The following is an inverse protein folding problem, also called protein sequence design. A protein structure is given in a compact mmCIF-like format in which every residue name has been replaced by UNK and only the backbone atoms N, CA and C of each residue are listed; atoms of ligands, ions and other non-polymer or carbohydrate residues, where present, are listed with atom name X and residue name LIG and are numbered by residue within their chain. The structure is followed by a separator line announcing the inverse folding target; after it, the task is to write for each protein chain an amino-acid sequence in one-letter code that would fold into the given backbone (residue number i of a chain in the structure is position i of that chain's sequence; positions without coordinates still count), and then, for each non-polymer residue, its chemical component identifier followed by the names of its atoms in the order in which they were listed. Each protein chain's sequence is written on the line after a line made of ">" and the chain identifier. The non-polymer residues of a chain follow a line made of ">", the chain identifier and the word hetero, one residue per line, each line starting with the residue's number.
data_IF_380945154926
#
_entry.id   IF_380945154926
#
_cell.length_a   1.000
_cell.length_b   1.000
_cell.length_c   1.000
_cell.angle_alpha   90.00
_cell.angle_beta   90.00
_cell.angle_gamma   90.00
#
_symmetry.space_group_name_H-M   'P 1'
#
loop_
_entity.id
_entity.type
_entity.pdbx_description
1 polymer ?
#
# COMPACT_ATOMS: atom_id res chain seq x y z
N UNK A 1 -22.72 -43.76 5.79
CA UNK A 1 -22.64 -42.54 5.32
C UNK A 1 -24.13 -41.83 5.71
N UNK A 2 -24.97 -41.28 6.98
CA UNK A 2 -25.69 -40.78 6.67
C UNK A 2 -25.90 -38.92 6.10
N UNK A 3 -26.43 -38.02 5.42
CA UNK A 3 -26.39 -37.59 4.42
C UNK A 3 -26.26 -36.02 5.90
N UNK A 4 -26.01 -35.27 5.80
CA UNK A 4 -25.90 -33.75 6.67
C UNK A 4 -27.26 -33.22 6.48
N UNK A 5 -28.18 -33.34 7.48
CA UNK A 5 -29.15 -32.64 7.69
C UNK A 5 -28.90 -31.34 6.90
N UNK A 6 -29.95 -31.45 6.03
CA UNK A 6 -30.09 -29.74 5.76
C UNK A 6 -29.82 -28.40 6.49
N UNK A 7 -30.60 -28.47 7.39
CA UNK A 7 -29.82 -27.86 8.84
C UNK A 7 -28.42 -27.04 8.26
N UNK A 8 -27.78 -27.88 9.01
CA UNK A 8 -25.96 -28.16 9.14
C UNK A 8 -25.50 -27.70 7.93
N UNK A 9 -25.66 -28.20 6.86
CA UNK A 9 -25.36 -27.34 5.64
C UNK A 9 -25.45 -25.87 5.22
N UNK A 10 -26.72 -25.63 5.96
CA UNK A 10 -26.91 -24.24 5.32
C UNK A 10 -26.08 -23.07 7.07
N UNK A 11 -26.19 -23.71 7.85
CA UNK A 11 -25.23 -23.25 9.08
C UNK A 11 -23.89 -22.91 8.45
N UNK A 12 -23.20 -23.86 8.04
CA UNK A 12 -22.15 -24.28 7.57
C UNK A 12 -21.35 -23.36 6.40
N UNK A 13 -22.43 -23.49 5.35
CA UNK A 13 -22.68 -22.19 4.54
C UNK A 13 -22.89 -20.49 4.45
N UNK A 14 -23.64 -20.70 5.66
CA UNK A 14 -23.73 -19.22 6.33
C UNK A 14 -22.32 -18.82 7.34
N UNK A 15 -21.68 -19.92 7.82
CA UNK A 15 -20.54 -19.45 8.46
C UNK A 15 -18.97 -19.44 7.34
N UNK A 16 -19.27 -20.14 6.16
CA UNK A 16 -18.35 -19.77 5.44
C UNK A 16 -18.34 -18.61 4.67
N UNK A 17 -19.54 -18.54 4.10
CA UNK A 17 -19.72 -16.80 3.47
C UNK A 17 -19.12 -15.83 4.52
N UNK A 18 -19.83 -15.68 6.02
CA UNK A 18 -19.56 -14.78 6.73
C UNK A 18 -17.85 -14.35 6.79
N UNK A 19 -17.35 -15.81 6.79
CA UNK A 19 -15.87 -15.39 7.02
C UNK A 19 -14.75 -14.98 5.62
N UNK A 20 -15.83 -15.55 4.25
CA UNK A 20 -15.33 -15.08 3.53
C UNK A 20 -15.30 -13.26 2.95
N UNK A 21 -16.77 -12.71 4.13
CA UNK A 21 -16.64 -11.64 3.50
C UNK A 21 -15.83 -10.90 4.62
N UNK A 22 -15.68 -11.53 5.71
CA UNK A 22 -14.77 -10.59 6.88
C UNK A 22 -13.15 -10.31 6.23
N UNK A 23 -12.41 -11.34 5.48
CA UNK A 23 -11.33 -11.52 4.65
C UNK A 23 -11.55 -10.38 3.85
N UNK A 24 -12.52 -10.52 2.98
CA UNK A 24 -12.93 -9.45 1.94
C UNK A 24 -13.10 -8.07 2.38
N UNK A 25 -13.93 -7.65 3.71
CA UNK A 25 -13.29 -6.15 4.35
C UNK A 25 -11.87 -6.27 4.44
N UNK A 26 -11.28 -7.15 5.14
CA UNK A 26 -9.81 -7.22 5.39
C UNK A 26 -8.72 -6.37 4.18
N UNK A 27 -9.28 -7.02 3.39
CA UNK A 27 -8.08 -6.73 1.89
C UNK A 27 -8.81 -5.90 0.94
N UNK A 28 -9.54 -5.11 1.39
CA UNK A 28 -10.55 -4.27 0.77
C UNK A 28 -9.74 -2.92 -0.12
N UNK A 29 -8.79 -2.43 0.55
CA UNK A 29 -8.34 -1.07 0.49
C UNK A 29 -7.64 -1.83 -0.57
N UNK A 30 -6.23 -2.53 -0.75
CA UNK A 30 -5.11 -3.15 -1.53
C UNK A 30 -5.96 -3.63 -2.69
N UNK A 31 -7.39 -3.97 -2.53
CA UNK A 31 -7.98 -4.96 -4.00
C UNK A 31 -8.44 -3.91 -4.76
N UNK A 32 -9.17 -2.93 -4.15
CA UNK A 32 -9.76 -1.68 -4.81
C UNK A 32 -8.92 -1.21 -5.40
N UNK A 33 -7.79 -0.52 -4.74
CA UNK A 33 -6.87 -0.08 -5.46
C UNK A 33 -5.91 -1.14 -6.84
N UNK A 34 -6.45 -1.97 -6.47
CA UNK A 34 -5.38 -2.69 -7.69
C UNK A 34 -6.35 -3.09 -9.07
N UNK A 35 -7.76 -3.14 -8.27
CA UNK A 35 -9.02 -3.37 -9.45
C UNK A 35 -9.18 -1.95 -10.43
N UNK A 36 -8.99 -1.03 -9.48
CA UNK A 36 -10.02 0.38 -10.07
C UNK A 36 -8.96 1.24 -9.98
N UNK A 37 -7.67 1.43 -9.81
CA UNK A 37 -7.06 2.33 -9.43
C UNK A 37 -6.11 2.67 -10.79
N UNK A 38 -5.57 4.49 -10.51
CA UNK A 38 -5.01 4.51 -12.28
C UNK A 38 -3.23 4.54 -11.37
N UNK A 39 -2.45 4.32 -12.16
CA UNK A 39 -0.71 3.61 -12.30
C UNK A 39 -0.35 5.02 -11.76
N UNK A 40 0.42 5.16 -10.63
CA UNK A 40 0.90 6.77 -9.72
C UNK A 40 2.57 5.53 -9.98
N UNK A 41 3.47 6.58 -10.30
CA UNK A 41 4.50 6.34 -9.98
C UNK A 41 5.54 7.37 -8.80
N UNK A 42 5.88 7.08 -7.71
CA UNK A 42 6.68 7.58 -6.57
C UNK A 42 8.32 7.41 -6.57
N UNK A 43 9.23 8.46 -6.77
CA UNK A 43 10.28 8.39 -6.06
C UNK A 43 10.97 7.35 -4.75
N UNK A 44 11.37 5.99 -4.99
CA UNK A 44 11.62 5.85 -3.57
C UNK A 44 12.75 6.61 -3.03
N UNK A 45 12.78 6.73 -1.83
CA UNK A 45 14.41 6.89 -1.29
C UNK A 45 15.41 5.92 -0.46
N UNK A 46 16.32 5.76 -0.29
CA UNK A 46 16.96 4.85 -0.15
C UNK A 46 16.98 4.37 1.31
N UNK A 47 16.50 3.27 1.72
CA UNK A 47 16.40 2.97 2.93
C UNK A 47 16.84 1.40 3.03
N UNK A 48 17.42 1.65 4.47
CA UNK A 48 17.72 -0.01 4.69
C UNK A 48 17.37 -1.15 4.59
N UNK A 49 17.32 -2.01 3.61
CA UNK A 49 16.01 -2.49 3.25
C UNK A 49 16.42 -4.18 3.75
N UNK A 50 16.85 -4.83 4.89
CA UNK A 50 16.68 -6.10 5.03
C UNK A 50 17.10 -7.04 6.33
N UNK A 51 16.04 -7.03 6.88
CA UNK A 51 15.57 -7.72 8.56
C UNK A 51 15.73 -8.86 8.34
N UNK A 52 17.20 -9.73 8.78
CA UNK A 52 17.42 -10.89 8.85
C UNK A 52 16.48 -11.88 9.86
N UNK A 53 15.58 -11.47 10.21
CA UNK A 53 14.74 -12.12 10.95
C UNK A 53 13.23 -12.19 10.47
N UNK A 54 12.87 -11.28 9.39
CA UNK A 54 11.85 -11.36 8.97
C UNK A 54 11.66 -12.09 7.09
N UNK A 55 12.81 -12.27 6.47
CA UNK A 55 12.95 -12.77 5.72
C UNK A 55 13.59 -11.16 4.19
N UNK A 56 12.59 -12.13 3.25
CA UNK A 56 13.13 -10.91 1.92
C UNK A 56 11.89 -10.10 1.63
N UNK A 57 11.87 -8.69 2.42
CA UNK A 57 10.92 -7.71 2.56
C UNK A 57 11.28 -6.39 2.43
N UNK A 58 10.94 -5.48 1.74
CA UNK A 58 12.36 -4.53 1.60
C UNK A 58 11.19 -3.12 2.03
N UNK A 59 11.54 -2.43 3.08
CA UNK A 59 10.94 -1.15 3.61
C UNK A 59 11.56 -0.06 2.77
N UNK A 60 10.26 0.49 2.19
CA UNK A 60 10.28 1.21 1.46
C UNK A 60 10.25 3.26 1.82
N UNK A 61 10.72 3.73 1.50
CA UNK A 61 10.48 5.13 2.25
C UNK A 61 10.24 5.83 0.61
N UNK A 62 9.85 7.51 0.84
CA UNK A 62 9.66 8.12 -0.22
C UNK A 62 9.99 9.13 -0.12
N UNK A 63 10.96 9.84 -0.98
CA UNK A 63 11.73 11.28 -0.90
C UNK A 63 10.50 12.30 -0.98
N UNK A 64 9.47 12.20 -1.92
CA UNK A 64 8.72 13.11 -2.31
C UNK A 64 6.85 12.79 -1.68
N UNK A 65 7.11 12.10 -0.69
CA UNK A 65 6.17 12.25 0.31
C UNK A 65 6.41 13.29 2.04
N UNK A 66 5.67 13.61 2.37
CA UNK A 66 5.68 14.05 3.66
C UNK A 66 5.63 13.57 4.53
N UNK A 67 6.88 13.99 5.75
CA UNK A 67 6.75 13.57 6.95
C UNK A 67 5.69 13.97 7.43
N UNK A 68 5.09 13.21 8.67
CA UNK A 68 3.83 13.23 9.58
C UNK A 68 4.60 14.40 10.41
N UNK A 69 3.78 15.52 10.73
CA UNK A 69 4.37 17.00 11.44
C UNK A 69 3.77 16.57 12.86
N UNK A 70 4.34 16.70 14.43
CA UNK A 70 3.77 16.28 15.04
C UNK A 70 3.38 15.16 15.85
N UNK A 71 2.36 14.79 17.22
CA UNK A 71 1.32 14.23 17.20
C UNK A 71 0.04 13.64 16.23
N UNK A 72 0.60 12.66 15.16
CA UNK A 72 -0.73 12.57 14.10
C UNK A 72 -2.36 12.08 15.03
N UNK A 73 -3.08 12.22 14.39
CA UNK A 73 -4.26 12.21 14.55
C UNK A 73 -5.45 10.82 14.32
N UNK A 74 -4.34 10.29 13.15
CA UNK A 74 -5.09 9.05 12.41
C UNK A 74 -5.09 9.25 10.97
N UNK A 75 -6.14 9.07 10.31
CA UNK A 75 -6.79 9.46 9.39
C UNK A 75 -6.02 10.79 8.76
N UNK A 76 -4.98 10.00 7.61
CA UNK A 76 -4.09 11.60 6.81
C UNK A 76 -4.28 11.00 5.49
N UNK A 77 -4.63 12.18 4.72
CA UNK A 77 -4.60 12.55 3.23
C UNK A 77 -3.96 13.17 2.59
N UNK A 78 -2.89 13.00 1.36
CA UNK A 78 -1.84 13.33 0.90
C UNK A 78 -2.22 13.72 -0.97
N UNK A 79 -2.81 15.20 -0.94
CA UNK A 79 -2.96 15.01 -2.52
C UNK A 79 -1.73 15.04 -3.47
N UNK A 80 -1.68 13.90 -4.86
CA UNK A 80 -0.56 14.11 -5.82
C UNK A 80 -0.58 15.23 -6.58
N UNK A 81 0.48 15.41 -6.69
CA UNK A 81 0.63 16.61 -8.20
C UNK A 81 1.43 15.70 -9.00
N UNK A 82 1.05 15.54 -10.56
CA UNK A 82 2.15 14.92 -11.41
C UNK A 82 3.09 16.13 -11.67
N UNK A 83 4.42 15.58 -11.63
CA UNK A 83 6.17 15.84 -11.35
C UNK A 83 6.88 15.25 -12.57
N UNK A 84 6.20 15.78 -14.29
CA UNK A 84 6.98 14.67 -14.89
C UNK A 84 6.50 13.29 -15.39
N UNK A 85 6.55 12.65 -15.35
CA UNK A 85 6.86 10.99 -15.21
C UNK A 85 6.64 10.73 -13.61
N UNK A 86 7.13 11.09 -12.60
CA UNK A 86 6.58 10.76 -11.57
C UNK A 86 5.83 12.06 -10.85
N UNK A 87 5.20 11.55 -9.42
CA UNK A 87 4.36 11.97 -8.67
C UNK A 87 4.71 12.42 -7.38
N UNK A 88 4.25 13.48 -6.75
CA UNK A 88 4.92 14.08 -5.32
C UNK A 88 3.55 14.47 -4.70
N UNK A 89 3.57 14.21 -3.16
CA UNK A 89 2.94 14.37 -2.26
C UNK A 89 2.85 15.73 -1.81
N UNK A 90 1.68 16.70 -1.76
CA UNK A 90 1.85 17.45 -1.03
C UNK A 90 1.11 17.54 0.44
N UNK A 91 0.71 18.92 1.22
CA UNK A 91 0.83 18.70 2.77
C UNK A 91 -0.30 17.62 3.28
N UNK A 92 -0.14 16.99 4.06
CA UNK A 92 -1.04 16.19 4.54
C UNK A 92 -2.41 17.07 5.13
N UNK A 93 -3.37 16.31 5.06
CA UNK A 93 -5.03 16.98 4.88
C UNK A 93 -5.80 15.98 5.93
N UNK A 94 -6.28 16.57 6.38
CA UNK A 94 -7.38 15.65 7.59
C UNK A 94 -8.96 15.35 6.74
N UNK A 95 -9.29 16.40 5.48
CA UNK A 95 -10.20 15.75 5.04
C UNK A 95 -9.80 15.45 3.68
N UNK A 96 -10.77 14.82 3.20
CA UNK A 96 -10.84 14.00 1.97
C UNK A 96 -10.32 14.63 0.71
N UNK A 97 -9.64 14.83 -0.38
CA UNK A 97 -9.65 15.80 -1.34
C UNK A 97 -10.84 15.69 -2.10
N UNK A 98 -11.53 16.72 -2.54
CA UNK A 98 -12.58 16.45 -3.35
C UNK A 98 -12.41 16.19 -5.22
N UNK A 99 -10.98 16.53 -5.49
CA UNK A 99 -10.78 16.38 -6.54
C UNK A 99 -8.84 15.60 -6.64
N UNK A 100 -9.00 15.01 -8.26
CA UNK A 100 -7.63 14.34 -8.10
C UNK A 100 -6.75 13.40 -7.46
N UNK A 101 -6.07 12.55 -7.59
CA UNK A 101 -5.42 11.53 -6.93
C UNK A 101 -4.70 11.79 -5.63
N UNK A 102 -4.89 11.23 -4.77
CA UNK A 102 -4.54 11.74 -3.27
C UNK A 102 -3.94 10.12 -2.69
N UNK A 103 -3.11 9.75 -1.77
CA UNK A 103 -2.75 8.88 -0.53
C UNK A 103 -3.80 9.00 0.47
N UNK A 104 -4.70 8.00 0.62
CA UNK A 104 -5.13 7.42 2.22
C UNK A 104 -4.81 7.20 3.13
N UNK A 105 -3.71 7.72 4.23
CA UNK A 105 -3.10 7.17 4.73
C UNK A 105 -3.53 7.03 6.62
N UNK A 106 -2.89 6.80 7.13
CA UNK A 106 -2.43 6.92 8.76
C UNK A 106 -1.44 7.62 9.56
N UNK A 107 -1.22 8.28 10.54
CA UNK A 107 -0.35 8.89 10.58
C UNK A 107 0.00 9.16 11.96
N UNK A 108 -0.86 7.95 12.71
CA UNK A 108 -0.64 7.55 14.44
C UNK A 108 0.37 7.03 14.50
N UNK A 109 1.35 6.78 13.84
CA UNK A 109 2.48 6.08 13.79
C UNK A 109 3.50 7.46 13.83
N UNK A 110 4.91 6.90 14.22
CA UNK A 110 5.73 7.57 13.90
C UNK A 110 6.21 8.06 12.62
N UNK A 111 5.35 7.18 11.33
CA UNK A 111 5.77 7.35 10.03
C UNK A 111 4.60 7.49 9.34
N UNK A 112 4.29 8.09 8.42
CA UNK A 112 3.12 7.80 7.43
C UNK A 112 2.86 6.89 6.96
N UNK A 113 1.76 6.12 7.19
CA UNK A 113 1.60 4.29 6.42
C UNK A 113 0.03 4.70 5.41
N UNK A 114 0.89 4.53 4.15
CA UNK A 114 -0.34 4.57 2.94
C UNK A 114 -0.80 3.26 2.14
N UNK A 115 0.01 2.06 2.77
CA UNK A 115 0.26 0.80 2.73
C UNK A 115 0.52 0.47 1.38
N UNK A 116 1.65 1.51 0.76
CA UNK A 116 3.11 1.04 -0.10
C UNK A 116 4.08 0.83 0.66
N UNK A 117 4.36 0.70 1.89
CA UNK A 117 5.56 0.58 2.16
C UNK A 117 6.50 -0.17 2.52
N UNK A 118 5.79 -2.01 2.22
CA UNK A 118 6.25 -3.34 2.48
C UNK A 118 6.17 -2.96 1.08
N UNK A 119 7.23 -4.33 0.41
CA UNK A 119 7.49 -5.20 -0.58
C UNK A 119 8.01 -6.37 -0.66
N UNK A 120 7.55 -7.05 -0.65
CA UNK A 120 7.81 -8.86 -0.94
C UNK A 120 7.96 -9.57 -1.74
N UNK A 121 9.81 -9.70 -1.69
CA UNK A 121 9.97 -10.07 -3.06
C UNK A 121 11.31 -11.78 -2.85
N UNK A 122 11.23 -12.97 -3.80
CA UNK A 122 12.02 -13.56 -3.80
C UNK A 122 13.39 -12.73 -3.14
N UNK A 123 14.51 -13.26 -2.73
CA UNK A 123 15.62 -12.98 -2.18
C UNK A 123 16.67 -13.16 -2.86
N UNK A 124 16.77 -13.31 -4.21
CA UNK A 124 17.47 -13.11 -5.89
C UNK A 124 17.11 -11.99 -6.07
N UNK A 125 15.84 -11.43 -6.29
CA UNK A 125 15.13 -10.10 -6.96
C UNK A 125 15.53 -9.13 -5.82
N UNK A 126 15.49 -9.47 -4.70
CA UNK A 126 15.87 -8.29 -3.74
C UNK A 126 17.04 -7.60 -3.48
N UNK A 127 18.05 -8.26 -3.91
CA UNK A 127 19.67 -7.92 -3.95
C UNK A 127 19.51 -6.77 -5.49
N UNK A 128 18.95 -7.82 -5.94
CA UNK A 128 19.07 -6.73 -7.01
C UNK A 128 18.56 -5.65 -7.67
N UNK A 129 17.67 -5.20 -6.70
CA UNK A 129 16.64 -3.88 -6.30
C UNK A 129 17.61 -2.75 -5.14
N UNK A 130 18.13 -3.80 -4.17
CA UNK A 130 19.49 -2.66 -3.29
C UNK A 130 19.64 -2.40 -3.73
N UNK A 131 20.24 -2.75 -5.21
CA UNK A 131 21.62 -1.72 -5.95
C UNK A 131 20.71 -0.76 -6.81
N UNK A 132 20.02 -0.73 -7.32
CA UNK A 132 19.21 0.53 -8.18
C UNK A 132 18.34 1.24 -6.81
N UNK A 133 17.74 1.03 -5.53
CA UNK A 133 17.62 1.71 -4.30
C UNK A 133 18.63 2.75 -3.74
N UNK A 134 19.90 2.10 -3.89
CA UNK A 134 21.42 2.39 -2.99
C UNK A 134 21.89 3.27 -4.47
N UNK A 135 21.28 3.46 -5.83
CA UNK A 135 21.88 4.33 -6.70
C UNK A 135 20.47 5.36 -6.88
N UNK A 136 19.93 5.86 -6.01
CA UNK A 136 19.15 7.19 -5.83
C UNK A 136 17.60 6.76 -7.39
N UNK A 137 17.89 5.24 -7.83
CA UNK A 137 16.41 5.65 -9.56
C UNK A 137 15.91 4.92 -9.26
N UNK A 138 15.26 4.78 -7.89
CA UNK A 138 14.09 3.55 -7.97
C UNK A 138 13.07 4.44 -8.00
N UNK A 139 12.14 3.63 -8.88
CA UNK A 139 10.71 4.47 -8.95
C UNK A 139 9.30 3.10 -8.85
N UNK A 140 9.16 3.34 -7.48
CA UNK A 140 7.63 2.45 -7.11
C UNK A 140 6.22 2.94 -8.15
N UNK A 141 5.75 1.65 -8.64
CA UNK A 141 4.94 1.77 -9.37
C UNK A 141 3.68 1.15 -8.32
N UNK A 142 2.84 2.10 -8.57
CA UNK A 142 1.82 1.76 -7.54
C UNK A 142 0.51 1.85 -8.21
N UNK A 143 -0.89 1.26 -7.84
CA UNK A 143 -2.36 1.61 -8.62
C UNK A 143 -2.85 2.67 -7.04
N UNK A 144 -3.88 3.50 -7.17
CA UNK A 144 -4.25 4.41 -6.33
C UNK A 144 -5.91 4.72 -6.97
N UNK A 145 -6.93 4.11 -6.13
CA UNK A 145 -8.08 4.74 -6.30
C UNK A 145 -8.69 5.75 -6.11
N UNK A 146 -10.12 6.05 -6.25
CA UNK A 146 -10.40 7.04 -5.99
C UNK A 146 -10.89 7.00 -4.67
N UNK A 147 -10.69 6.42 -3.95
CA UNK A 147 -10.69 6.81 -1.95
C UNK A 147 -9.16 6.74 -1.74
N UNK A 148 -8.32 7.17 -2.14
CA UNK A 148 -6.87 6.82 -2.10
C UNK A 148 -6.26 5.68 -1.61
N UNK A 149 -6.84 5.14 -1.72
CA UNK A 149 -6.35 3.26 -1.22
C UNK A 149 -5.41 3.26 -2.58
N UNK A 150 -4.07 2.63 -1.86
CA UNK A 150 -2.93 2.43 -2.76
C UNK A 150 -2.40 0.83 -2.97
N UNK A 151 -2.06 0.46 -3.93
CA UNK A 151 -1.51 -0.80 -3.70
C UNK A 151 0.13 -0.72 -4.89
N UNK A 152 1.28 -1.21 -4.27
CA UNK A 152 2.10 -1.45 -4.57
C UNK A 152 2.07 -2.44 -5.33
N UNK A 153 2.90 -2.49 -7.13
CA UNK A 153 2.54 -2.96 -7.97
C UNK A 153 4.58 -3.94 -7.94
N UNK A 154 5.68 -3.11 -8.28
CA UNK A 154 6.53 -3.23 -8.07
C UNK A 154 7.15 -1.91 -7.58
N UNK A 155 9.27 -2.22 -8.15
CA UNK A 155 9.91 -1.21 -7.99
C UNK A 155 11.09 -1.12 -9.01
N UNK A 156 10.85 0.15 -9.94
CA UNK A 156 11.71 -0.30 -11.18
C UNK A 156 12.95 0.83 -11.05
N UNK A 157 13.96 0.43 -11.75
CA UNK A 157 15.13 1.70 -12.32
C UNK A 157 14.32 2.74 -13.00
N UNK A 158 14.74 3.76 -13.12
CA UNK A 158 14.08 4.77 -13.39
C UNK A 158 15.16 5.34 -15.21
#
# INVERSE_FOLDING_TARGET
>A
MTPPTSRRVLRLAVALVVQALLVGVAVWAPLSARLTGDEIRLRVAPFDPVDPFRGAYVDLDYSDLPSPEGEGEGAAFVPLTRSGDVWVGGPVTRTRPEGGPYLACDDASWRLSCGIESLFLPQDEARAMEDAVRGGTAVAVLRVDGRGHAALLGVEPD
#
